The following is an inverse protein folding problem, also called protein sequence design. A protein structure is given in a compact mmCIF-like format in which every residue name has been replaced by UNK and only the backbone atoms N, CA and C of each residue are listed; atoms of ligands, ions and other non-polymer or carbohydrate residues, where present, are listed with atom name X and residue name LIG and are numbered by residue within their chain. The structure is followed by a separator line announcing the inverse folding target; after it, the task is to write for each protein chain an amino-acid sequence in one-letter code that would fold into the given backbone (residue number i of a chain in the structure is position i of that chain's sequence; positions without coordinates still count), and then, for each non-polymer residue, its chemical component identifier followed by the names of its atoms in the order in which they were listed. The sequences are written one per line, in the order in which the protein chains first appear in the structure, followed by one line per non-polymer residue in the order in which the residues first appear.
data_IF_952442377458
#
_entry.id   IF_952442377458
#
_cell.length_a   1.000
_cell.length_b   1.000
_cell.length_c   1.000
_cell.angle_alpha   90.00
_cell.angle_beta   90.00
_cell.angle_gamma   90.00
#
_symmetry.space_group_name_H-M   'P 1'
#
loop_
_entity.id
_entity.type
_entity.pdbx_description
1 polymer ?
#
# COMPACT_ATOMS: atom_id res chain seq x y z
N UNK A 1 -2.09 36.32 -36.76
CA UNK A 1 -3.84 36.19 -36.56
C UNK A 1 -4.04 34.73 -36.03
N UNK A 2 -3.88 33.83 -36.46
CA UNK A 2 -4.32 32.68 -36.19
C UNK A 2 -4.67 31.76 -35.11
N UNK A 3 -2.60 32.04 -35.03
CA UNK A 3 -2.47 31.91 -33.22
C UNK A 3 -2.96 32.69 -32.22
N UNK A 4 -3.24 34.15 -32.44
CA UNK A 4 -4.17 34.68 -31.56
C UNK A 4 -5.30 34.07 -31.17
N UNK A 5 -5.90 33.79 -32.41
CA UNK A 5 -7.12 32.99 -32.29
C UNK A 5 -6.96 32.08 -31.87
N UNK A 6 -6.72 30.81 -31.68
CA UNK A 6 -6.75 29.75 -31.28
C UNK A 6 -6.01 29.93 -29.55
N UNK A 7 -5.77 31.17 -29.16
CA UNK A 7 -5.11 31.41 -28.14
C UNK A 7 -6.51 31.78 -27.16
N UNK A 8 -6.92 32.54 -27.86
CA UNK A 8 -8.15 33.17 -27.09
C UNK A 8 -9.49 32.23 -27.32
N UNK A 9 -9.55 31.35 -27.85
CA UNK A 9 -10.52 30.26 -27.63
C UNK A 9 -10.26 29.33 -26.86
N UNK A 10 -9.14 28.98 -26.45
CA UNK A 10 -9.04 28.09 -25.59
C UNK A 10 -8.61 29.15 -24.21
N UNK A 11 -8.37 29.99 -23.89
CA UNK A 11 -8.72 30.65 -22.87
C UNK A 11 -10.12 30.87 -22.30
N UNK A 12 -10.93 31.06 -23.73
CA UNK A 12 -12.32 31.26 -23.62
C UNK A 12 -12.97 29.89 -22.89
N UNK A 13 -12.76 28.53 -23.50
CA UNK A 13 -12.58 27.34 -23.10
C UNK A 13 -12.43 26.80 -21.76
N UNK A 14 -11.02 27.78 -20.84
CA UNK A 14 -10.79 27.37 -19.49
C UNK A 14 -11.31 28.16 -18.68
N UNK A 15 -12.54 29.74 -19.27
CA UNK A 15 -13.01 30.54 -18.42
C UNK A 15 -14.58 29.53 -18.17
N UNK A 16 -14.91 28.43 -18.78
CA UNK A 16 -16.13 27.55 -18.42
C UNK A 16 -15.90 26.67 -18.09
N UNK A 17 -14.92 26.29 -17.66
CA UNK A 17 -14.11 24.73 -16.53
C UNK A 17 -14.54 25.50 -15.69
N UNK A 18 -15.26 26.34 -14.66
CA UNK A 18 -15.48 26.58 -13.68
C UNK A 18 -16.60 26.31 -13.17
N UNK A 19 -16.85 25.21 -12.58
CA UNK A 19 -18.36 24.49 -12.21
C UNK A 19 -18.34 25.14 -10.81
N UNK A 20 -19.89 25.81 -10.12
CA UNK A 20 -20.15 25.70 -8.99
C UNK A 20 -20.14 24.77 -8.00
N UNK A 21 -18.99 24.83 -7.07
CA UNK A 21 -18.90 23.60 -6.19
C UNK A 21 -20.39 23.92 -5.38
N UNK A 22 -21.08 23.33 -5.81
CA UNK A 22 -22.37 23.33 -4.55
C UNK A 22 -22.14 22.49 -3.95
N UNK A 23 -22.74 22.74 -2.29
CA UNK A 23 -22.53 21.76 -1.23
C UNK A 23 -23.59 20.19 -1.82
N UNK A 24 -22.74 19.09 -1.61
CA UNK A 24 -23.67 17.78 -1.83
C UNK A 24 -24.74 17.60 -0.83
N UNK A 25 -25.54 17.26 -1.17
CA UNK A 25 -26.46 16.75 -0.55
C UNK A 25 -26.32 15.60 0.30
N UNK A 26 -26.44 14.76 1.31
CA UNK A 26 -26.12 13.86 2.55
C UNK A 26 -27.15 12.40 1.46
N UNK A 27 -26.34 11.63 0.70
CA UNK A 27 -26.89 10.51 0.10
C UNK A 27 -27.27 9.70 0.88
N UNK A 28 -28.47 9.22 0.33
CA UNK A 28 -29.13 8.53 1.35
C UNK A 28 -28.63 6.63 1.91
N UNK A 29 -27.32 6.55 0.76
CA UNK A 29 -26.86 5.28 0.94
C UNK A 29 -25.39 5.37 1.21
N UNK A 30 -24.83 6.43 2.19
CA UNK A 30 -23.65 6.96 2.91
C UNK A 30 -23.09 6.22 3.98
N UNK A 31 -21.62 5.47 2.91
CA UNK A 31 -21.07 4.78 3.71
C UNK A 31 -20.39 5.20 5.50
N UNK A 32 -20.94 5.12 6.44
CA UNK A 32 -20.28 5.47 7.87
C UNK A 32 -19.10 5.38 7.75
N UNK A 33 -18.85 6.77 8.31
CA UNK A 33 -17.31 7.37 8.64
C UNK A 33 -16.47 5.99 8.73
N UNK A 34 -16.31 5.56 10.10
CA UNK A 34 -15.55 4.21 10.42
C UNK A 34 -16.00 2.92 9.00
N UNK A 35 -16.68 2.92 8.45
CA UNK A 35 -16.76 1.33 7.45
C UNK A 35 -15.90 2.35 6.23
N UNK A 36 -16.18 3.58 6.22
CA UNK A 36 -15.18 4.23 5.39
C UNK A 36 -13.67 4.80 5.51
N UNK A 37 -13.22 4.42 6.63
CA UNK A 37 -11.99 4.29 7.26
C UNK A 37 -11.57 3.04 7.12
N UNK A 38 -12.13 2.16 7.49
CA UNK A 38 -11.56 0.76 7.48
C UNK A 38 -11.70 0.08 5.64
N UNK A 39 -12.87 1.01 4.69
CA UNK A 39 -12.10 0.89 3.05
C UNK A 39 -11.22 1.48 2.78
N UNK A 40 -10.36 3.05 2.94
CA UNK A 40 -9.79 3.84 2.81
C UNK A 40 -8.26 3.09 3.21
N UNK A 41 -8.52 1.99 4.48
CA UNK A 41 -7.51 1.49 5.08
C UNK A 41 -6.63 0.43 4.16
N UNK A 42 -7.93 -0.29 3.75
CA UNK A 42 -7.38 -1.58 2.78
C UNK A 42 -7.52 -0.80 0.87
N UNK A 43 -7.69 0.52 0.47
CA UNK A 43 -7.20 0.87 -0.25
C UNK A 43 -5.92 0.77 -0.29
N UNK A 44 -5.31 1.44 0.54
CA UNK A 44 -4.19 2.08 0.71
C UNK A 44 -2.46 1.16 1.09
N UNK A 45 -3.48 -0.24 1.68
CA UNK A 45 -2.56 -1.49 1.42
C UNK A 45 -2.46 -2.38 0.31
N UNK A 46 -3.85 -2.06 -0.36
CA UNK A 46 -3.60 -2.41 -1.64
C UNK A 46 -2.62 -2.16 -2.94
N UNK A 47 -2.90 -0.58 -2.67
CA UNK A 47 -2.31 -0.05 -3.28
C UNK A 47 -1.02 -0.16 -2.89
N UNK A 48 -0.51 -0.06 -1.79
CA UNK A 48 1.15 -0.83 -1.51
C UNK A 48 1.52 -1.80 -2.28
N UNK A 49 0.62 -2.67 -1.76
CA UNK A 49 1.15 -4.17 -2.28
C UNK A 49 1.18 -4.37 -3.70
N UNK A 50 0.74 -3.71 -4.52
CA UNK A 50 0.23 -3.76 -5.99
C UNK A 50 1.40 -2.67 -6.45
N UNK A 51 2.02 -1.97 -5.78
CA UNK A 51 3.47 -1.36 -6.24
C UNK A 51 4.91 -2.62 -5.74
N UNK A 52 4.30 -3.24 -5.35
CA UNK A 52 5.15 -4.42 -4.35
C UNK A 52 5.31 -5.82 -5.75
N UNK A 53 4.51 -6.09 -5.93
CA UNK A 53 4.00 -7.03 -7.27
C UNK A 53 2.33 -7.09 -7.75
N UNK A 54 2.54 -6.52 -8.94
CA UNK A 54 1.51 -6.27 -9.66
C UNK A 54 1.32 -7.56 -10.49
N UNK A 55 2.19 -8.54 -10.79
CA UNK A 55 2.15 -9.44 -11.69
C UNK A 55 1.49 -11.11 -11.04
N UNK A 56 1.55 -10.87 -9.04
CA UNK A 56 1.19 -11.89 -8.70
C UNK A 56 -0.51 -11.06 -8.32
N UNK A 57 -1.35 -10.00 -8.62
CA UNK A 57 -2.51 -9.86 -8.25
C UNK A 57 -2.97 -10.35 -9.72
N UNK A 58 -2.66 -9.70 -11.00
CA UNK A 58 -3.24 -10.16 -12.27
C UNK A 58 -2.86 -11.54 -13.03
N UNK A 59 -2.05 -12.34 -12.24
CA UNK A 59 -2.16 -14.22 -12.30
C UNK A 59 -3.30 -14.94 -11.58
N UNK A 60 -4.04 -14.28 -10.22
CA UNK A 60 -5.14 -14.65 -9.57
C UNK A 60 -6.01 -14.09 -10.02
N UNK A 61 -5.90 -13.32 -11.04
CA UNK A 61 -7.13 -12.45 -11.65
C UNK A 61 -7.91 -11.99 -10.51
N UNK A 62 -7.13 -10.91 -9.93
CA UNK A 62 -7.69 -9.70 -8.59
C UNK A 62 -7.55 -8.54 -9.45
N UNK A 63 -8.90 -7.94 -9.49
CA UNK A 63 -8.78 -6.58 -9.31
C UNK A 63 -9.00 -5.82 -8.11
N UNK A 64 -8.02 -5.01 -7.72
CA UNK A 64 -7.96 -4.61 -6.33
C UNK A 64 -9.30 -3.96 -5.81
N UNK A 65 -10.01 -2.92 -6.67
CA UNK A 65 -10.72 -1.93 -6.87
C UNK A 65 -12.40 -3.41 -6.09
N UNK A 66 -12.55 -3.64 -7.07
CA UNK A 66 -14.08 -4.90 -6.88
C UNK A 66 -13.81 -6.00 -5.73
N UNK A 67 -11.78 -6.11 -5.56
CA UNK A 67 -12.18 -7.23 -4.65
C UNK A 67 -12.44 -5.85 -3.07
N UNK A 68 -12.21 -4.54 -3.20
CA UNK A 68 -12.01 -4.06 -1.70
C UNK A 68 -13.50 -4.02 -1.57
N UNK A 69 -14.18 -2.98 -2.49
CA UNK A 69 -15.56 -2.59 -2.77
C UNK A 69 -16.46 -3.82 -2.15
N UNK A 70 -15.84 -4.99 -2.88
CA UNK A 70 -16.93 -6.61 -2.24
C UNK A 70 -16.48 -6.35 -1.10
N UNK A 71 -15.38 -6.64 -0.76
CA UNK A 71 -14.94 -6.94 0.82
C UNK A 71 -15.78 -6.14 1.75
N UNK A 72 -16.52 -4.62 1.64
CA UNK A 72 -17.31 -4.25 2.20
C UNK A 72 -18.51 -3.74 1.84
N UNK A 73 -19.00 -4.30 1.20
CA UNK A 73 -20.21 -4.57 0.61
C UNK A 73 -20.56 -3.31 0.20
N UNK A 74 -20.24 -3.01 -0.67
CA UNK A 74 -19.87 -0.93 -0.95
C UNK A 74 -19.98 -1.47 -2.59
N UNK A 75 -21.06 -0.56 -3.67
CA UNK A 75 -20.60 -0.44 -4.71
C UNK A 75 -20.19 0.87 -5.12
N UNK A 76 -19.55 0.92 -6.61
CA UNK A 76 -18.49 1.95 -6.83
C UNK A 76 -19.48 3.55 -6.80
N UNK A 77 -20.73 3.25 -6.98
CA UNK A 77 -21.48 4.61 -6.85
C UNK A 77 -21.71 5.28 -5.66
N UNK A 78 -21.70 4.45 -4.69
CA UNK A 78 -22.07 4.54 -3.21
C UNK A 78 -21.00 5.47 -2.83
N UNK A 79 -19.70 4.53 -3.30
CA UNK A 79 -18.38 4.94 -2.66
C UNK A 79 -18.37 6.53 -3.16
N UNK A 80 -18.40 6.42 -4.79
CA UNK A 80 -18.11 7.71 -5.37
C UNK A 80 -19.26 9.21 -4.80
N UNK A 81 -20.45 8.44 -4.25
CA UNK A 81 -21.40 9.71 -3.54
C UNK A 81 -20.83 9.78 -2.54
N UNK A 82 -20.48 8.90 -1.46
CA UNK A 82 -20.30 8.90 -0.03
C UNK A 82 -18.47 9.86 0.08
N UNK A 83 -17.82 9.28 -0.84
CA UNK A 83 -16.43 10.09 -1.30
C UNK A 83 -16.54 11.95 -1.77
N UNK A 84 -17.70 12.23 -2.30
CA UNK A 84 -17.79 13.49 -2.66
C UNK A 84 -18.64 14.01 -1.59
N UNK A 85 -19.39 13.38 -1.35
CA UNK A 85 -20.29 14.37 0.46
C UNK A 85 -19.16 14.84 1.53
N UNK A 86 -17.95 13.42 1.72
CA UNK A 86 -16.84 13.56 2.97
C UNK A 86 -15.94 14.80 2.17
N UNK A 87 -15.77 14.46 0.82
CA UNK A 87 -14.90 15.24 0.19
C UNK A 87 -15.00 17.09 0.77
N UNK A 88 -16.14 17.09 0.58
CA UNK A 88 -16.98 18.74 0.80
C UNK A 88 -16.48 19.76 2.08
N UNK A 89 -16.66 18.47 3.36
CA UNK A 89 -16.30 18.95 4.34
C UNK A 89 -15.40 18.53 4.90
N UNK A 90 -14.00 19.62 4.59
CA UNK A 90 -12.73 19.15 4.70
C UNK A 90 -12.33 18.55 6.59
N UNK A 91 -13.13 18.98 7.64
CA UNK A 91 -12.88 18.68 8.64
C UNK A 91 -13.21 16.86 8.76
N UNK A 92 -14.42 16.07 8.85
CA UNK A 92 -15.04 15.29 8.82
C UNK A 92 -13.94 13.70 7.80
N UNK A 93 -13.13 14.86 6.24
CA UNK A 93 -12.14 13.84 5.85
C UNK A 93 -11.52 13.74 6.11
N UNK A 94 -10.89 14.67 6.74
CA UNK A 94 -9.37 14.93 7.34
C UNK A 94 -9.53 14.19 8.97
N UNK A 95 -10.41 13.98 9.25
CA UNK A 95 -10.73 12.81 10.60
C UNK A 95 -10.59 11.26 10.04
N UNK A 96 -11.24 11.45 9.20
CA UNK A 96 -11.47 9.56 8.51
C UNK A 96 -9.96 9.61 7.74
N UNK A 97 -9.51 10.23 7.04
CA UNK A 97 -7.83 10.04 6.70
C UNK A 97 -6.93 10.36 8.04
N UNK A 98 -6.98 10.94 9.06
CA UNK A 98 -6.11 10.65 10.17
C UNK A 98 -5.99 9.79 10.50
N UNK A 99 -7.17 8.94 10.83
CA UNK A 99 -7.59 7.81 11.67
C UNK A 99 -7.07 6.59 11.30
N UNK A 100 -7.07 6.07 9.41
CA UNK A 100 -6.30 5.50 8.94
C UNK A 100 -4.64 5.49 8.73
N UNK A 101 -4.17 6.70 8.64
CA UNK A 101 -3.12 7.29 8.88
C UNK A 101 -2.41 6.87 10.38
N UNK A 102 -2.78 6.84 11.42
CA UNK A 102 -2.56 6.28 12.79
C UNK A 102 -2.66 4.95 12.61
N UNK A 103 -3.73 4.34 12.48
CA UNK A 103 -3.68 3.15 12.10
C UNK A 103 -2.43 2.49 11.55
N UNK A 104 -2.15 2.59 10.77
CA UNK A 104 -0.93 2.32 9.66
C UNK A 104 0.32 2.34 9.90
N UNK A 105 0.58 3.80 11.41
CA UNK A 105 1.73 4.04 11.60
C UNK A 105 1.67 3.45 12.36
N UNK A 106 1.01 2.75 13.26
CA UNK A 106 1.23 2.03 14.50
C UNK A 106 1.54 0.33 14.03
N UNK A 107 0.68 0.27 12.96
CA UNK A 107 0.83 -1.47 12.31
C UNK A 107 2.46 -1.24 11.94
N UNK A 108 2.91 -0.26 10.76
CA UNK A 108 4.23 0.21 10.37
C UNK A 108 5.35 0.02 11.37
N UNK A 109 5.32 0.26 12.79
CA UNK A 109 6.15 0.47 13.71
C UNK A 109 6.07 -0.80 14.01
N UNK A 110 5.05 -1.63 14.38
CA UNK A 110 5.33 -3.07 14.95
C UNK A 110 5.66 -3.75 13.87
N UNK A 111 5.55 -3.82 12.81
CA UNK A 111 6.46 -4.90 11.64
C UNK A 111 8.23 -4.36 11.56
N UNK A 112 8.17 -3.15 11.88
CA UNK A 112 9.48 -2.39 11.53
C UNK A 112 10.20 -3.35 12.99
N UNK A 113 9.45 -3.01 14.46
CA UNK A 113 10.66 -3.60 15.21
C UNK A 113 10.22 -5.04 15.45
N UNK A 114 9.81 -5.81 14.97
CA UNK A 114 9.49 -7.49 14.69
C UNK A 114 10.78 -7.48 13.51
N UNK A 115 10.78 -6.84 12.72
CA UNK A 115 12.06 -6.98 11.59
C UNK A 115 13.64 -6.65 12.50
N UNK A 116 13.36 -6.11 13.00
CA UNK A 116 14.44 -5.84 13.93
C UNK A 116 15.35 -6.73 15.17
N UNK A 117 14.42 -7.18 15.42
CA UNK A 117 14.54 -8.32 16.26
C UNK A 117 14.85 -9.37 15.93
N UNK A 118 14.27 -9.76 14.77
CA UNK A 118 14.24 -11.12 13.77
C UNK A 118 15.83 -10.64 12.95
N UNK A 119 16.56 -9.57 12.83
CA UNK A 119 17.77 -9.52 12.29
C UNK A 119 18.91 -9.56 13.24
N UNK A 120 18.96 -9.02 14.57
CA UNK A 120 19.50 -9.24 15.74
C UNK A 120 19.74 -10.90 16.24
N UNK A 121 18.45 -11.82 16.53
CA UNK A 121 18.24 -12.55 16.38
C UNK A 121 19.09 -13.58 15.92
N UNK A 122 18.93 -13.61 14.47
CA UNK A 122 19.90 -14.05 13.07
C UNK A 122 21.29 -14.05 13.26
N UNK A 123 22.17 -12.46 13.88
CA UNK A 123 23.19 -12.20 14.33
C UNK A 123 23.46 -12.76 15.15
N UNK A 124 22.98 -13.04 16.12
CA UNK A 124 23.12 -13.64 17.81
C UNK A 124 23.38 -15.30 16.90
N UNK A 125 22.90 -15.74 16.39
CA UNK A 125 22.97 -16.87 15.69
C UNK A 125 24.11 -17.51 14.94
N UNK A 126 24.13 -16.41 13.77
CA UNK A 126 25.27 -16.35 13.23
C UNK A 126 26.79 -16.25 13.54
N UNK A 127 26.99 -15.57 14.95
CA UNK A 127 28.28 -15.01 15.39
C UNK A 127 28.15 -16.46 16.19
N UNK A 128 27.48 -16.96 16.69
CA UNK A 128 27.71 -18.46 17.69
C UNK A 128 27.84 -19.12 16.80
N UNK A 129 27.31 -19.62 15.46
CA UNK A 129 28.15 -20.47 14.17
C UNK A 129 29.42 -20.68 14.20
N UNK A 130 29.62 -18.77 13.57
CA UNK A 130 31.26 -18.76 13.64
C UNK A 130 32.38 -18.91 14.51
N UNK A 131 32.17 -18.49 15.47
CA UNK A 131 32.55 -18.95 17.08
C UNK A 131 32.82 -20.66 17.01
N UNK A 132 31.61 -21.42 17.02
CA UNK A 132 31.96 -22.44 16.51
C UNK A 132 33.02 -23.47 15.86
N UNK A 133 32.82 -22.71 14.05
CA UNK A 133 33.38 -23.59 13.41
C UNK A 133 34.81 -22.74 13.67
N UNK A 134 35.31 -21.40 14.13
CA UNK A 134 36.60 -20.78 14.83
C UNK A 134 37.04 -21.97 15.85
N UNK A 135 36.44 -22.62 16.18
CA UNK A 135 36.94 -23.56 17.57
C UNK A 135 36.86 -24.96 17.58
N UNK A 136 36.54 -25.07 16.40
CA UNK A 136 36.62 -26.73 15.58
C UNK A 136 37.38 -26.47 14.26
N UNK A 137 38.18 -26.20 13.73
CA UNK A 137 38.69 -26.20 12.39
C UNK A 137 38.49 -27.88 12.47
N UNK A 138 37.73 -28.09 11.60
CA UNK A 138 37.93 -29.77 11.29
C UNK A 138 38.95 -30.15 10.62
N UNK A 139 39.73 -30.64 10.83
CA UNK A 139 40.95 -31.51 10.25
C UNK A 139 40.49 -31.73 9.18
N UNK A 140 40.81 -30.88 8.08
CA UNK A 140 40.81 -31.63 6.57
C UNK A 140 41.14 -32.83 6.67
N UNK A 141 40.99 -33.83 6.44
CA UNK A 141 41.07 -35.02 6.42
C UNK A 141 41.91 -35.33 4.68
N UNK A 142 43.23 -34.97 4.77
CA UNK A 142 44.28 -35.05 4.13
C UNK A 142 43.67 -36.50 3.59
N UNK A 143 43.03 -35.98 1.88
CA UNK A 143 43.15 -37.12 0.91
C UNK A 143 44.13 -38.02 1.06
N UNK A 144 43.97 -39.00 1.79
CA UNK A 144 44.84 -40.24 1.20
C UNK A 144 45.32 -40.51 0.12
N UNK A 145 45.98 -40.54 -0.73
CA UNK A 145 46.43 -40.82 -2.10
C UNK A 145 46.08 -42.48 -2.54
N UNK A 146 45.42 -42.57 -3.39
CA UNK A 146 44.55 -44.26 -3.63
C UNK A 146 45.79 -44.52 -4.32
N UNK A 147 46.82 -45.09 -3.62
CA UNK A 147 47.61 -46.06 -4.22
C UNK A 147 46.84 -47.23 -4.92
N UNK A 148 46.77 -46.92 -6.28
CA UNK A 148 46.45 -48.03 -6.86
C UNK A 148 47.36 -48.62 -7.50
N UNK A 149 47.22 -49.92 -6.75
CA UNK A 149 48.25 -51.34 -7.47
C UNK A 149 47.62 -51.78 -8.38
N UNK A 150 48.58 -52.27 -9.85
CA UNK A 150 48.90 -53.15 -10.80
C UNK A 150 47.53 -52.86 -12.13
#
# INVERSE_FOLDING_TARGET
MLKYFIALVVIGVLALACENIEKPNKPDNLIPESQMADLLYDVYVVNSAKGVNRKALEVNGIIPQDYILSKHNIDSAQFAESNKYYSFNTENYKKIVTSVKERLEKEKQVFEDERKAEKEAQKVQRDSVKKKKRANPTKEIKKVPVFNKD
#
